data_IF_503903185541
#
_entry.id   IF_503903185541
#
_cell.length_a   1.000
_cell.length_b   1.000
_cell.length_c   1.000
_cell.angle_alpha   90.00
_cell.angle_beta   90.00
_cell.angle_gamma   90.00
#
_symmetry.space_group_name_H-M   'P 1'
#
loop_
_entity.id
_entity.type
_entity.pdbx_description
1 polymer ?
#
# COMPACT_ATOMS: atom_id res chain seq x y z
N UNK A 1 32.86 0.20 -26.42
CA UNK A 1 31.84 -0.03 -26.56
C UNK A 1 31.26 0.76 -25.02
N UNK A 2 30.53 1.45 -25.57
CA UNK A 2 29.95 2.32 -23.93
C UNK A 2 28.27 3.56 -24.63
N UNK A 3 27.87 2.62 -25.43
CA UNK A 3 26.76 3.77 -25.74
C UNK A 3 25.24 3.72 -25.00
N UNK A 4 24.37 2.41 -24.64
CA UNK A 4 23.01 2.87 -24.35
C UNK A 4 23.45 2.22 -22.83
N UNK A 5 24.40 1.36 -22.31
CA UNK A 5 24.19 0.83 -21.22
C UNK A 5 25.02 1.90 -19.72
N UNK A 6 25.70 2.64 -20.71
CA UNK A 6 26.49 3.86 -19.60
C UNK A 6 25.60 5.11 -19.65
N UNK A 7 25.00 4.98 -20.62
CA UNK A 7 23.56 6.29 -20.78
C UNK A 7 22.81 6.06 -19.67
N UNK A 8 22.45 4.68 -19.79
CA UNK A 8 20.90 4.19 -19.15
C UNK A 8 21.61 4.69 -17.41
N UNK A 9 22.55 3.45 -16.80
CA UNK A 9 23.10 4.07 -15.91
C UNK A 9 23.53 5.08 -15.14
N UNK A 10 23.79 5.83 -15.78
CA UNK A 10 23.81 7.54 -15.21
C UNK A 10 22.70 7.85 -15.00
N UNK A 11 21.65 7.61 -15.64
CA UNK A 11 20.36 8.46 -15.26
C UNK A 11 18.73 7.58 -14.31
N UNK A 12 19.47 6.46 -14.17
CA UNK A 12 18.80 5.92 -13.02
C UNK A 12 19.08 6.13 -11.82
N UNK A 13 20.52 6.81 -11.44
CA UNK A 13 21.07 7.20 -10.04
C UNK A 13 20.40 8.98 -9.93
N UNK A 14 20.38 9.13 -8.41
CA UNK A 14 20.37 10.33 -8.03
C UNK A 14 21.70 11.74 -8.72
N UNK A 15 21.44 12.36 -9.00
CA UNK A 15 20.35 13.21 -9.26
C UNK A 15 19.02 13.38 -9.83
N UNK A 16 17.83 13.15 -9.69
CA UNK A 16 16.76 13.02 -10.30
C UNK A 16 16.45 14.63 -10.46
N UNK A 17 15.92 14.52 -11.97
CA UNK A 17 14.84 15.74 -12.77
C UNK A 17 13.25 15.47 -12.00
N UNK A 18 12.42 16.63 -11.67
CA UNK A 18 11.41 16.48 -11.18
C UNK A 18 10.53 15.57 -11.98
N UNK A 19 10.48 15.48 -12.84
CA UNK A 19 9.92 14.39 -13.83
C UNK A 19 9.80 13.25 -13.40
N UNK A 20 11.27 12.91 -13.35
CA UNK A 20 11.35 11.14 -12.57
C UNK A 20 11.19 11.19 -11.15
N UNK A 21 11.37 12.48 -10.32
CA UNK A 21 10.79 12.10 -8.91
C UNK A 21 9.37 11.80 -8.94
N UNK A 22 8.46 12.95 -9.49
CA UNK A 22 7.05 12.53 -10.18
C UNK A 22 6.43 11.01 -10.75
N UNK A 23 7.42 10.85 -11.42
CA UNK A 23 6.98 9.29 -12.51
C UNK A 23 7.22 8.39 -10.95
N UNK A 24 8.44 8.15 -10.65
CA UNK A 24 8.35 7.01 -9.36
C UNK A 24 7.19 7.29 -8.07
N UNK A 25 8.06 8.58 -7.81
CA UNK A 25 7.28 9.04 -6.44
C UNK A 25 5.70 9.44 -6.68
N UNK A 26 5.24 9.35 -7.51
CA UNK A 26 4.07 9.82 -8.20
C UNK A 26 3.04 7.96 -8.19
N UNK A 27 3.64 7.10 -8.80
CA UNK A 27 3.13 6.09 -8.39
C UNK A 27 3.16 5.81 -7.51
N UNK A 28 4.12 5.71 -6.20
CA UNK A 28 4.03 5.14 -4.71
C UNK A 28 2.88 6.41 -4.47
N UNK A 29 2.55 7.35 -4.59
CA UNK A 29 1.73 8.21 -3.87
C UNK A 29 0.34 7.33 -4.00
N UNK A 30 0.29 7.17 -5.66
CA UNK A 30 -1.39 6.36 -5.84
C UNK A 30 -1.17 5.33 -5.34
N UNK A 31 -0.04 4.20 -5.04
CA UNK A 31 -0.37 3.03 -5.28
C UNK A 31 -0.47 3.03 -3.59
N UNK A 32 0.33 3.55 -2.43
CA UNK A 32 0.07 3.76 -1.37
C UNK A 32 -1.61 4.17 -0.72
N UNK A 33 -2.07 5.23 -1.73
CA UNK A 33 -3.21 5.59 -1.40
C UNK A 33 -4.32 4.81 -1.77
N UNK A 34 -3.89 3.53 -2.75
CA UNK A 34 -5.47 2.47 -3.37
C UNK A 34 -5.07 1.49 -1.87
N UNK A 35 -4.04 1.04 -1.23
CA UNK A 35 -3.43 0.47 -0.41
C UNK A 35 -4.51 0.64 1.21
N UNK A 36 -3.86 2.03 1.63
CA UNK A 36 -4.87 3.03 2.24
C UNK A 36 -6.35 2.59 2.66
N UNK A 37 -6.94 3.06 0.79
CA UNK A 37 -8.12 2.46 1.23
C UNK A 37 -8.76 1.19 1.54
N UNK A 38 -7.97 0.52 0.43
CA UNK A 38 -8.57 -1.05 1.03
C UNK A 38 -8.38 -1.66 2.51
N UNK A 39 -7.10 -0.63 2.61
CA UNK A 39 -6.78 -1.88 4.31
C UNK A 39 -7.86 -1.14 5.13
N UNK A 40 -8.16 -0.28 5.35
CA UNK A 40 -8.53 0.53 5.87
C UNK A 40 -10.47 0.11 5.93
N UNK A 41 -10.93 0.41 4.66
CA UNK A 41 -11.91 -0.75 4.55
C UNK A 41 -12.16 -2.20 5.11
N UNK A 42 -11.14 -2.46 4.78
CA UNK A 42 -11.01 -4.49 5.46
C UNK A 42 -10.76 -4.65 6.67
N UNK A 43 -9.85 -3.56 7.69
CA UNK A 43 -9.88 -3.37 8.64
C UNK A 43 -11.08 -3.66 9.64
N UNK A 44 -11.40 -2.23 9.07
CA UNK A 44 -13.22 -1.49 10.05
C UNK A 44 -14.00 -3.06 9.67
N UNK A 45 -14.12 -3.85 8.51
CA UNK A 45 -14.93 -4.68 8.60
C UNK A 45 -14.57 -5.90 9.41
N UNK A 46 -13.44 -6.33 9.34
CA UNK A 46 -12.90 -7.19 10.06
C UNK A 46 -12.79 -7.02 11.78
N UNK A 47 -12.65 -5.89 11.73
CA UNK A 47 -12.72 -5.52 13.44
C UNK A 47 -13.62 -5.64 13.90
N UNK A 48 -15.28 -5.87 13.49
CA UNK A 48 -16.48 -5.22 13.56
C UNK A 48 -17.12 -6.84 13.60
N UNK A 49 -16.75 -7.51 12.66
CA UNK A 49 -17.50 -9.20 12.43
C UNK A 49 -16.44 -9.87 13.26
N UNK A 50 -15.47 -9.89 13.54
CA UNK A 50 -14.07 -11.14 13.92
C UNK A 50 -15.10 -11.20 15.42
N UNK A 51 -15.12 -10.35 16.52
CA UNK A 51 -15.62 -10.30 17.61
C UNK A 51 -17.31 -11.15 18.06
N UNK A 52 -18.14 -10.99 16.82
CA UNK A 52 -19.23 -11.15 16.95
C UNK A 52 -19.08 -12.96 16.29
N UNK A 53 -18.49 -13.10 15.23
CA UNK A 53 -17.98 -14.70 15.22
C UNK A 53 -17.51 -15.14 15.55
N UNK A 54 -16.49 -14.90 16.72
CA UNK A 54 -15.57 -15.42 17.42
C UNK A 54 -16.73 -16.10 19.04
N UNK A 55 -17.68 -15.37 19.08
CA UNK A 55 -18.60 -15.45 20.33
C UNK A 55 -19.98 -16.40 19.52
N UNK A 56 -20.08 -16.51 18.40
CA UNK A 56 -20.78 -17.55 17.96
C UNK A 56 -19.80 -18.75 17.53
N UNK A 57 -18.63 -18.73 17.16
CA UNK A 57 -18.23 -20.12 17.30
C UNK A 57 -17.93 -20.40 18.04
N UNK A 58 -17.82 -19.85 19.49
CA UNK A 58 -17.72 -20.26 20.67
C UNK A 58 -19.06 -21.38 21.52
N UNK A 59 -19.64 -20.52 20.91
CA UNK A 59 -21.47 -20.78 21.46
C UNK A 59 -21.62 -22.21 20.53
N UNK A 60 -21.01 -22.61 19.21
CA UNK A 60 -21.24 -23.41 18.31
C UNK A 60 -20.69 -24.90 18.79
N UNK A 61 -19.49 -24.62 19.66
CA UNK A 61 -18.70 -25.38 20.28
C UNK A 61 -19.33 -25.67 21.56
N UNK A 62 -19.68 -25.44 22.02
CA UNK A 62 -20.43 -24.83 23.49
C UNK A 62 -21.54 -26.02 23.47
N UNK A 63 -22.17 -26.14 21.98
CA UNK A 63 -23.72 -27.21 21.67
C UNK A 63 -22.92 -28.63 21.45
N UNK A 64 -21.85 -28.23 21.03
CA UNK A 64 -21.02 -30.02 20.26
C UNK A 64 -21.82 -30.25 19.54
N UNK A 65 -22.35 -29.14 18.13
CA UNK A 65 -22.67 -29.67 16.98
C UNK A 65 -21.29 -30.27 16.39
N UNK A 66 -22.12 -31.52 15.33
CA UNK A 66 -21.26 -32.34 14.88
C UNK A 66 -20.66 -31.61 13.69
N UNK A 67 -19.50 -32.09 13.66
CA UNK A 67 -18.00 -31.90 12.52
C UNK A 67 -17.88 -29.89 12.54
N UNK A 68 -18.62 -29.90 13.78
CA UNK A 68 -17.51 -28.24 13.90
C UNK A 68 -16.40 -27.77 15.07
N UNK A 69 -15.04 -27.68 14.79
CA UNK A 69 -14.09 -27.23 15.59
C UNK A 69 -14.13 -25.96 15.03
N UNK A 70 -13.27 -25.49 16.11
CA UNK A 70 -12.55 -24.47 16.37
C UNK A 70 -11.76 -24.17 17.59
N UNK A 71 -10.33 -23.59 17.21
CA UNK A 71 -9.39 -23.85 17.70
C UNK A 71 -8.76 -22.12 18.21
N UNK A 72 -7.81 -22.15 19.14
CA UNK A 72 -7.05 -20.85 19.40
C UNK A 72 -6.45 -20.66 18.07
N UNK A 73 -5.98 -21.51 17.57
CA UNK A 73 -4.66 -21.11 16.38
C UNK A 73 -5.42 -20.93 15.10
N UNK A 74 -6.99 -21.52 14.75
CA UNK A 74 -7.39 -20.47 13.46
C UNK A 74 -7.92 -18.92 14.24
N UNK A 75 -8.21 -18.69 15.59
CA UNK A 75 -8.18 -17.56 15.77
C UNK A 75 -6.98 -16.62 15.70
N UNK A 76 -5.53 -17.17 15.82
CA UNK A 76 -4.49 -16.41 16.01
C UNK A 76 -4.56 -16.27 14.51
N UNK A 77 -4.99 -17.11 13.17
CA UNK A 77 -4.80 -16.47 12.29
C UNK A 77 -5.93 -15.15 11.76
N UNK A 78 -6.70 -15.70 12.44
CA UNK A 78 -7.98 -14.56 11.66
C UNK A 78 -7.44 -12.88 12.44
N UNK A 79 -6.82 -12.85 13.50
CA UNK A 79 -6.11 -11.77 13.97
C UNK A 79 -4.73 -11.31 13.18
N UNK A 80 -4.31 -12.04 12.87
CA UNK A 80 -3.15 -12.17 12.06
C UNK A 80 -3.72 -11.28 11.16
N UNK A 81 -4.45 -12.28 10.48
CA UNK A 81 -5.11 -10.99 8.74
C UNK A 81 -5.44 -10.11 9.66
N UNK A 82 -6.19 -9.58 10.63
CA UNK A 82 -6.57 -8.24 10.90
C UNK A 82 -5.37 -6.96 11.28
N UNK A 83 -4.16 -7.94 11.75
CA UNK A 83 -2.86 -7.19 12.23
C UNK A 83 -1.85 -6.91 10.80
N UNK A 84 -2.37 -7.69 9.74
CA UNK A 84 -1.77 -6.98 8.47
C UNK A 84 -2.62 -6.16 7.69
N UNK A 85 -3.56 -6.08 7.73
CA UNK A 85 -4.27 -4.77 7.53
C UNK A 85 -4.24 -3.69 7.96
N UNK A 86 -4.01 -3.36 9.37
CA UNK A 86 -3.75 -2.11 10.36
C UNK A 86 -2.28 -1.95 9.63
N UNK A 87 -1.13 -3.01 9.25
CA UNK A 87 0.27 -2.49 9.05
C UNK A 87 -0.14 -2.01 7.88
N UNK A 88 -0.71 -2.66 6.80
CA UNK A 88 -0.88 -1.62 5.56
C UNK A 88 -1.09 -0.45 5.80
N UNK A 89 -2.31 -0.27 6.56
CA UNK A 89 -2.92 1.16 6.60
C UNK A 89 -2.15 2.22 7.17
N UNK A 90 -1.30 1.37 8.39
CA UNK A 90 -0.30 2.17 8.75
C UNK A 90 0.99 3.00 7.84
N UNK A 91 1.34 2.05 7.28
CA UNK A 91 2.59 1.74 6.39
C UNK A 91 2.03 2.84 5.03
N UNK A 92 0.78 2.30 4.47
CA UNK A 92 0.08 3.60 3.50
C UNK A 92 0.00 4.75 4.04
N UNK A 93 -0.28 5.03 5.29
CA UNK A 93 -0.39 6.37 5.51
C UNK A 93 0.78 7.08 5.32
N UNK A 94 2.08 6.76 6.23
CA UNK A 94 3.44 7.10 6.08
C UNK A 94 4.17 7.46 4.85
N UNK A 95 3.36 6.47 3.64
CA UNK A 95 4.28 6.82 2.43
C UNK A 95 3.16 7.95 1.69
N UNK A 96 2.13 8.24 1.75
CA UNK A 96 1.50 9.11 1.35
C UNK A 96 2.20 10.29 2.00
N UNK A 97 1.72 10.57 3.42
CA UNK A 97 2.58 11.51 3.96
C UNK A 97 4.33 11.95 2.91
N UNK A 98 5.15 10.71 3.18
CA UNK A 98 6.39 10.79 2.79
C UNK A 98 6.28 11.52 1.24
N UNK A 99 5.66 10.71 0.14
CA UNK A 99 5.69 11.13 -1.03
C UNK A 99 5.28 12.51 -1.27
N UNK A 100 4.28 13.23 -0.61
CA UNK A 100 3.72 14.32 -0.68
C UNK A 100 5.02 15.39 0.04
N UNK A 101 5.50 14.89 1.20
CA UNK A 101 7.03 16.05 1.50
C UNK A 101 8.25 15.64 0.37
N UNK A 102 8.04 14.68 -0.49
CA UNK A 102 8.99 14.63 -1.53
C UNK A 102 8.83 14.80 -2.41
N UNK A 103 7.92 15.25 -3.26
CA UNK A 103 6.85 15.40 -4.35
C UNK A 103 7.05 16.92 -4.21
N UNK A 104 6.27 17.60 -3.45
CA UNK A 104 5.86 19.35 -3.37
C UNK A 104 7.12 19.95 -3.70
N UNK A 105 8.22 19.71 -2.93
CA UNK A 105 9.43 20.72 -2.91
C UNK A 105 9.88 20.34 -4.05
N UNK A 106 9.70 19.88 -5.26
CA UNK A 106 10.51 19.87 -6.55
C UNK A 106 9.81 20.69 -7.47
N UNK A 107 8.35 21.03 -7.14
CA UNK A 107 7.44 22.20 -8.12
C UNK A 107 8.04 23.79 -7.46
N UNK A 108 8.62 24.07 -6.59
CA UNK A 108 9.12 25.26 -6.03
C UNK A 108 10.89 24.96 -6.60
N UNK A 109 11.14 26.53 -7.07
CA UNK A 109 12.13 26.99 -7.78
C UNK A 109 13.15 27.33 -6.91
N UNK A 110 14.41 26.59 -6.88
CA UNK A 110 15.32 27.20 -6.10
C UNK A 110 16.77 28.28 -6.60
N UNK A 111 17.04 29.08 -6.06
CA UNK A 111 18.37 29.75 -6.87
C UNK A 111 19.33 28.73 -6.64
N UNK A 112 19.97 28.59 -7.87
CA UNK A 112 21.54 27.91 -7.69
C UNK A 112 22.36 28.90 -7.33
N UNK A 113 23.54 28.39 -6.85
CA UNK A 113 24.74 29.20 -6.85
C UNK A 113 24.99 30.23 -7.51
N UNK A 114 24.67 30.24 -8.85
CA UNK A 114 24.98 30.99 -10.17
C UNK A 114 23.70 31.72 -10.53
N UNK A 115 22.47 31.95 -9.16
CA UNK A 115 21.06 32.65 -9.25
C UNK A 115 20.03 32.60 -10.22
N UNK A 116 20.18 30.85 -10.75
CA UNK A 116 19.21 30.54 -11.96
C UNK A 116 18.29 29.91 -11.41
N UNK A 117 17.05 29.97 -11.30
CA UNK A 117 15.90 29.13 -11.01
C UNK A 117 16.31 27.43 -11.22
N UNK A 118 16.48 26.78 -10.30
CA UNK A 118 17.03 25.18 -10.50
C UNK A 118 16.22 24.71 -9.35
N UNK A 119 15.92 23.26 -9.83
CA UNK A 119 15.27 22.26 -9.06
C UNK A 119 16.05 21.93 -7.24
N UNK A 120 15.47 21.37 -6.32
CA UNK A 120 15.54 21.22 -4.75
C UNK A 120 16.74 20.45 -4.95
N UNK A 121 16.30 19.05 -5.82
CA UNK A 121 17.36 17.70 -6.09
C UNK A 121 18.69 18.52 -6.62
N UNK A 122 18.12 19.10 -7.75
CA UNK A 122 19.72 19.41 -8.31
C UNK A 122 20.37 20.48 -7.58
N UNK A 123 20.26 21.51 -7.08
CA UNK A 123 21.12 22.62 -5.90
C UNK A 123 21.47 21.79 -4.55
N UNK A 124 21.03 20.65 -4.21
CA UNK A 124 21.41 19.74 -3.20
C UNK A 124 21.62 18.11 -3.28
N UNK A 125 22.98 17.78 -4.29
CA UNK A 125 23.27 16.33 -4.56
C UNK A 125 22.79 15.52 -3.09
N UNK A 126 23.64 16.23 -2.29
CA UNK A 126 23.89 14.93 -0.88
C UNK A 126 21.82 15.03 -0.39
N UNK A 127 21.67 15.60 -0.60
CA UNK A 127 19.65 16.07 -0.27
C UNK A 127 19.18 14.90 -1.17
N UNK A 128 19.41 14.53 -2.32
CA UNK A 128 19.02 13.58 -3.32
C UNK A 128 19.02 12.34 -2.95
N UNK A 129 20.48 11.85 -2.53
CA UNK A 129 21.27 10.76 -1.82
C UNK A 129 19.83 10.31 -0.99
N UNK A 130 20.19 11.10 0.09
CA UNK A 130 19.61 10.95 1.29
C UNK A 130 18.10 11.00 1.01
N UNK A 131 17.42 11.23 0.15
CA UNK A 131 15.59 11.22 -0.15
C UNK A 131 15.25 9.96 -0.73
N UNK A 132 16.63 9.38 -1.78
CA UNK A 132 16.23 7.96 -2.57
C UNK A 132 16.68 7.03 -1.77
N UNK A 133 17.55 7.16 -0.17
CA UNK A 133 17.57 6.36 0.75
C UNK A 133 16.14 6.04 1.52
N UNK A 134 15.82 6.90 1.99
CA UNK A 134 14.47 7.32 2.59
C UNK A 134 13.33 6.49 1.99
N UNK A 135 13.20 6.84 0.39
CA UNK A 135 12.07 6.27 -0.35
C UNK A 135 12.80 4.73 -0.54
N UNK A 136 13.55 4.60 -1.29
CA UNK A 136 14.16 3.06 -1.12
C UNK A 136 13.34 2.03 0.07
N UNK A 137 13.71 2.43 1.30
CA UNK A 137 13.76 2.20 2.45
C UNK A 137 12.13 1.74 2.89
N UNK A 138 11.26 2.84 2.41
CA UNK A 138 9.94 2.70 2.51
C UNK A 138 8.91 1.78 1.56
N UNK A 139 10.08 1.63 0.06
CA UNK A 139 9.34 0.96 -0.73
C UNK A 139 9.42 -0.90 -0.22
N UNK A 140 10.80 -1.14 0.25
CA UNK A 140 11.18 -1.92 0.68
C UNK A 140 10.20 -2.34 1.66
N UNK A 141 9.80 -1.69 2.78
CA UNK A 141 8.66 -1.88 4.38
C UNK A 141 7.46 -2.22 3.64
N UNK A 142 6.52 -1.28 2.93
CA UNK A 142 5.45 -1.56 1.57
C UNK A 142 5.44 -2.93 1.44
N UNK A 143 6.47 -3.47 0.60
CA UNK A 143 6.90 -4.34 -0.16
C UNK A 143 6.53 -5.46 0.91
N UNK A 144 7.54 -5.63 1.99
CA UNK A 144 7.19 -6.99 2.76
C UNK A 144 5.65 -6.91 3.13
N UNK A 145 5.10 -6.24 3.91
CA UNK A 145 4.02 -5.36 4.26
C UNK A 145 3.07 -5.93 3.12
N UNK A 146 3.12 -5.92 1.92
CA UNK A 146 2.04 -6.65 1.33
C UNK A 146 2.00 -7.95 0.59
N UNK A 147 3.57 -8.55 1.15
CA UNK A 147 3.39 -9.81 1.24
C UNK A 147 3.27 -10.63 1.99
N UNK A 148 2.95 -9.76 3.49
CA UNK A 148 3.06 -10.61 4.23
C UNK A 148 0.88 -10.82 4.16
N UNK A 149 0.46 -9.66 4.03
CA UNK A 149 -0.97 -9.65 3.97
C UNK A 149 -1.24 -10.52 2.29
N UNK A 150 -0.29 -10.72 1.73
CA UNK A 150 -0.46 -11.67 0.34
C UNK A 150 -0.73 -13.53 0.95
N UNK A 151 0.50 -13.59 1.56
CA UNK A 151 0.96 -14.76 1.91
C UNK A 151 -0.52 -15.05 3.05
N UNK A 152 -0.73 -14.04 4.02
CA UNK A 152 -1.69 -15.22 5.42
C UNK A 152 -3.32 -14.81 4.41
N UNK A 153 -3.86 -13.72 3.55
CA UNK A 153 -5.11 -13.11 3.80
C UNK A 153 -5.93 -14.33 3.25
N UNK A 154 -5.79 -15.13 2.41
CA UNK A 154 -6.31 -16.17 1.51
C UNK A 154 -6.57 -17.26 2.00
N UNK A 155 -5.70 -17.52 3.25
CA UNK A 155 -5.98 -18.33 3.92
C UNK A 155 -7.10 -18.49 5.57
N UNK A 156 -6.84 -17.06 5.32
CA UNK A 156 -7.88 -16.34 6.76
C UNK A 156 -9.05 -16.09 6.34
N UNK A 157 -9.16 -16.00 4.77
CA UNK A 157 -10.51 -15.28 4.16
C UNK A 157 -11.86 -16.72 4.45
N UNK A 158 -10.70 -17.72 3.71
CA UNK A 158 -11.45 -18.89 3.50
C UNK A 158 -11.81 -20.00 4.70
N UNK A 159 -10.95 -19.65 5.80
CA UNK A 159 -11.25 -19.85 7.23
C UNK A 159 -12.14 -19.55 7.69
N UNK A 160 -12.38 -18.32 8.01
CA UNK A 160 -13.72 -17.22 8.13
C UNK A 160 -14.76 -18.00 7.84
N UNK A 161 -14.83 -18.05 6.13
CA UNK A 161 -16.14 -18.45 5.41
C UNK A 161 -16.84 -19.87 5.88
N UNK A 162 -15.61 -20.62 5.86
CA UNK A 162 -15.90 -22.12 6.06
C UNK A 162 -16.64 -22.16 7.81
N UNK A 163 -15.71 -21.58 8.65
CA UNK A 163 -16.75 -21.82 9.69
C UNK A 163 -17.63 -21.17 10.23
N UNK A 164 -18.10 -19.46 9.32
CA UNK A 164 -19.51 -18.60 9.00
C UNK A 164 -20.23 -19.40 8.47
N UNK A 165 -19.85 -20.71 7.30
CA UNK A 165 -21.23 -21.12 6.87
C UNK A 165 -21.89 -22.55 8.16
N UNK A 166 -20.53 -23.25 8.00
CA UNK A 166 -20.87 -24.23 9.28
C UNK A 166 -21.38 -23.49 11.09
N UNK A 167 -21.28 -22.68 11.25
CA UNK A 167 -21.54 -22.13 12.76
C UNK A 167 -23.27 -22.08 12.75
N UNK A 168 -23.93 -22.44 13.84
CA UNK A 168 -24.90 -21.94 14.60
C UNK A 168 -25.36 -20.80 14.29
N UNK A 169 -26.25 -20.13 13.25
CA UNK A 169 -26.87 -18.61 13.66
C UNK A 169 -27.62 -18.26 14.09
N UNK A 170 -27.46 -17.96 15.61
CA UNK A 170 -28.57 -17.87 16.52
C UNK A 170 -29.22 -16.90 16.17
N UNK A 171 -30.92 -16.57 16.34
CA UNK A 171 -30.93 -14.77 16.41
C UNK A 171 -30.66 -13.88 16.96
N UNK A 172 -29.95 -13.88 17.69
CA UNK A 172 -28.98 -13.04 19.00
C UNK A 172 -27.75 -12.64 18.20
N UNK A 173 -27.43 -13.36 17.51
CA UNK A 173 -26.33 -13.37 16.61
C UNK A 173 -26.44 -12.67 14.90
N UNK A 174 -27.26 -12.68 14.66
CA UNK A 174 -28.38 -12.62 13.55
C UNK A 174 -28.29 -10.58 13.28
N UNK A 175 -29.21 -10.52 14.86
CA UNK A 175 -29.40 -9.12 14.42
C UNK A 175 -27.92 -8.61 15.42
N UNK A 176 -27.00 -8.93 16.20
CA UNK A 176 -25.87 -8.29 16.24
C UNK A 176 -25.14 -7.90 14.89
N UNK A 177 -25.29 -8.51 13.90
CA UNK A 177 -24.69 -8.36 12.69
C UNK A 177 -25.64 -8.01 12.08
N UNK A 178 -26.26 -7.35 11.82
CA UNK A 178 -27.52 -6.48 11.08
C UNK A 178 -27.30 -5.12 11.74
N UNK A 179 -27.38 -4.81 12.92
CA UNK A 179 -26.88 -4.01 13.58
C UNK A 179 -25.53 -3.43 13.51
N UNK A 180 -24.24 -4.41 13.26
CA UNK A 180 -22.69 -3.53 13.24
C UNK A 180 -22.84 -3.58 11.75
N UNK A 181 -23.59 -4.14 10.54
CA UNK A 181 -23.22 -3.62 9.60
C UNK A 181 -24.17 -2.71 8.41
N UNK A 182 -25.50 -2.43 9.55
CA UNK A 182 -26.26 -1.42 9.39
C UNK A 182 -27.44 -1.97 7.83
N UNK A 183 -27.15 -3.25 8.36
CA UNK A 183 -28.93 -3.91 7.83
C UNK A 183 -30.04 -4.10 8.43
N UNK A 184 -30.12 -3.27 9.27
CA UNK A 184 -31.95 -3.20 9.48
C UNK A 184 -32.55 -2.84 8.06
N UNK A 185 -33.81 -3.59 8.46
CA UNK A 185 -34.66 -3.29 7.17
C UNK A 185 -35.60 -1.87 7.79
N UNK A 186 -35.37 -1.00 6.23
CA UNK A 186 -36.04 -0.14 6.18
C UNK A 186 -37.35 -0.82 5.91
N UNK A 187 -38.88 -1.08 6.13
CA UNK A 187 -39.89 -1.82 5.52
C UNK A 187 -40.10 -1.46 3.96
N UNK A 188 -39.43 -0.41 3.64
CA UNK A 188 -39.49 0.15 2.01
C UNK A 188 -38.27 -0.43 0.87
N UNK A 189 -37.67 -1.35 1.59
CA UNK A 189 -36.53 -2.05 0.18
C UNK A 189 -37.39 -3.46 0.20
N UNK A 190 -37.67 -4.02 -1.25
CA UNK A 190 -38.12 -5.13 -1.72
C UNK A 190 -36.71 -6.40 -2.01
N UNK A 191 -36.00 -6.41 -1.29
CA UNK A 191 -34.75 -7.28 -1.12
C UNK A 191 -34.82 -7.87 0.06
N UNK A 192 -34.57 -9.68 0.28
CA UNK A 192 -35.02 -10.11 1.76
C UNK A 192 -33.85 -9.82 2.20
N UNK A 193 -33.62 -9.55 3.68
CA UNK A 193 -32.71 -8.66 4.26
C UNK A 193 -31.52 -9.83 4.83
N UNK A 194 -31.83 -10.91 4.83
CA UNK A 194 -30.73 -12.12 5.14
C UNK A 194 -29.93 -11.78 3.35
N UNK A 195 -29.90 -11.67 2.26
CA UNK A 195 -29.39 -12.10 1.16
C UNK A 195 -28.32 -10.45 1.31
N UNK A 196 -28.61 -9.48 1.82
CA UNK A 196 -27.57 -8.28 1.63
C UNK A 196 -26.80 -7.82 3.29
N UNK A 197 -27.09 -8.74 4.35
CA UNK A 197 -26.02 -8.88 5.40
C UNK A 197 -25.01 -10.15 5.51
N UNK A 198 -25.67 -10.89 4.61
CA UNK A 198 -25.05 -12.07 4.22
C UNK A 198 -23.64 -11.61 2.85
N UNK A 199 -24.02 -11.35 2.26
CA UNK A 199 -23.49 -10.46 1.27
C UNK A 199 -22.05 -9.63 1.99
N UNK A 200 -22.67 -8.70 3.09
CA UNK A 200 -21.78 -7.80 3.19
C UNK A 200 -20.40 -8.24 4.39
N UNK A 201 -21.30 -9.55 5.01
CA UNK A 201 -20.47 -10.57 5.99
C UNK A 201 -19.62 -11.18 4.70
N UNK A 202 -19.81 -11.42 3.28
CA UNK A 202 -18.80 -11.88 2.60
C UNK A 202 -18.01 -11.41 2.07
N UNK A 203 -18.02 -9.70 1.72
CA UNK A 203 -16.85 -8.58 1.41
C UNK A 203 -16.42 -8.02 3.41
N UNK A 204 -16.29 -8.82 3.56
CA UNK A 204 -15.25 -8.66 4.76
C UNK A 204 -14.34 -8.59 5.12
N UNK A 205 -13.78 -9.97 3.96
CA UNK A 205 -12.63 -10.56 3.83
C UNK A 205 -12.27 -9.96 2.49
N UNK A 206 -10.38 -9.83 2.12
CA UNK A 206 -10.25 -9.44 1.03
C UNK A 206 -10.46 -10.78 0.53
N UNK A 207 -10.74 -11.29 -0.66
CA UNK A 207 -10.53 -12.03 -1.83
C UNK A 207 -9.39 -12.68 -2.08
N UNK A 208 -8.86 -14.00 -2.47
CA UNK A 208 -7.23 -14.58 -2.63
C UNK A 208 -7.29 -13.30 -4.21
N UNK A 209 -8.00 -13.14 -4.80
CA UNK A 209 -7.79 -12.57 -6.27
C UNK A 209 -7.32 -11.44 -6.41
N UNK A 210 -7.91 -10.46 -4.96
CA UNK A 210 -7.90 -8.70 -4.92
C UNK A 210 -6.05 -8.77 -4.80
N UNK A 211 -5.78 -9.78 -3.33
CA UNK A 211 -4.60 -9.97 -2.91
C UNK A 211 -3.67 -10.43 -4.15
N UNK A 212 -3.56 -11.18 -5.12
CA UNK A 212 -2.45 -11.54 -6.30
C UNK A 212 -2.60 -10.52 -6.99
N UNK A 213 -3.71 -9.51 -7.21
CA UNK A 213 -3.69 -8.13 -8.00
C UNK A 213 -2.72 -7.02 -7.60
N UNK A 214 -2.91 -6.97 -5.88
CA UNK A 214 -2.21 -6.26 -5.36
C UNK A 214 -0.31 -6.77 -5.52
N UNK A 215 -0.10 -7.22 -5.20
CA UNK A 215 0.93 -7.91 -5.33
C UNK A 215 1.45 -7.82 -6.69
N UNK A 216 0.29 -8.14 -7.77
CA UNK A 216 0.74 -8.29 -9.12
C UNK A 216 1.80 -6.82 -9.27
N UNK A 217 0.26 -5.81 -9.17
CA UNK A 217 0.41 -4.23 -9.48
C UNK A 217 1.85 -3.26 -8.48
N UNK A 218 2.32 -4.28 -7.57
CA UNK A 218 3.21 -3.92 -6.64
C UNK A 218 4.58 -4.01 -7.40
N UNK A 219 4.68 -5.58 -7.42
CA UNK A 219 6.33 -5.43 -8.22
C UNK A 219 6.19 -5.38 -10.07
N UNK A 220 5.19 -5.37 -10.74
CA UNK A 220 4.84 -4.97 -12.16
C UNK A 220 5.13 -3.61 -12.07
N UNK A 221 4.20 -2.89 -11.47
CA UNK A 221 4.44 -0.98 -11.22
C UNK A 221 5.85 -0.67 -11.16
N UNK A 222 6.62 -1.28 -9.73
CA UNK A 222 7.34 -0.81 -8.93
C UNK A 222 8.62 -0.87 -10.41
N UNK A 223 8.77 -2.60 -11.25
CA UNK A 223 9.52 -2.56 -12.11
C UNK A 223 9.63 -1.25 -13.08
N UNK A 224 8.15 -1.04 -14.00
CA UNK A 224 8.05 0.13 -14.36
C UNK A 224 8.21 1.16 -14.62
N UNK A 225 7.51 1.49 -13.12
CA UNK A 225 8.10 2.94 -13.02
C UNK A 225 9.34 3.12 -12.97
N UNK A 226 10.18 1.93 -11.86
CA UNK A 226 11.62 2.26 -11.93
C UNK A 226 12.47 2.06 -13.50
N UNK A 227 12.07 1.09 -14.89
CA UNK A 227 12.48 1.45 -15.69
C UNK A 227 12.35 2.69 -16.01
N UNK A 228 11.33 3.54 -16.48
CA UNK A 228 10.70 4.94 -16.68
C UNK A 228 11.37 5.65 -16.18
N UNK A 229 12.07 5.72 -15.17
CA UNK A 229 12.80 6.61 -14.43
C UNK A 229 13.85 7.44 -15.99
N UNK A 230 14.98 6.73 -16.27
CA UNK A 230 15.92 7.48 -16.85
C UNK A 230 15.86 8.04 -18.44
N UNK A 231 14.10 8.19 -18.42
CA UNK A 231 13.35 8.37 -19.80
C UNK A 231 13.09 9.78 -19.08
N UNK A 232 12.67 9.98 -18.07
CA UNK A 232 12.15 11.07 -17.60
C UNK A 232 13.65 11.99 -16.91
N UNK A 233 14.18 11.14 -16.46
CA UNK A 233 15.77 12.36 -15.91
C UNK A 233 16.55 12.65 -16.78
N UNK A 234 15.73 14.17 -17.28
CA UNK A 234 16.38 14.68 -18.89
C UNK A 234 17.79 14.90 -18.77
N UNK A 235 17.90 15.63 -17.28
CA UNK A 235 19.03 16.84 -17.33
C UNK A 235 20.15 16.65 -17.13
N UNK A 236 21.09 15.61 -16.69
CA UNK A 236 22.27 15.00 -16.25
C UNK A 236 23.37 15.00 -17.36
N UNK A 237 23.22 15.53 -18.41
CA UNK A 237 24.39 16.36 -19.43
C UNK A 237 23.77 17.63 -19.75
N UNK A 238 24.16 18.42 -18.66
CA UNK A 238 24.79 19.61 -18.98
C UNK A 238 26.66 18.82 -18.14
N UNK A 239 27.62 18.96 -19.11
CA UNK A 239 28.63 18.11 -18.25
C UNK A 239 28.86 18.59 -17.36
N UNK A 240 29.54 18.25 -16.20
CA UNK A 240 30.32 18.30 -14.83
C UNK A 240 31.56 19.39 -15.30
N UNK A 241 32.18 18.82 -16.66
CA UNK A 241 33.54 19.47 -17.39
C UNK A 241 33.06 20.72 -17.75
N UNK A 242 31.60 21.68 -18.14
CA UNK A 242 31.59 22.94 -18.27
C UNK A 242 31.73 23.54 -16.96
N UNK A 243 31.42 22.37 -15.98
CA UNK A 243 31.22 23.24 -14.27
C UNK A 243 32.48 23.38 -13.73
N UNK A 244 33.39 22.54 -13.85
CA UNK A 244 35.25 22.51 -13.47
C UNK A 244 35.84 23.38 -14.63
N UNK A 245 35.41 23.72 -15.66
CA UNK A 245 36.45 24.81 -16.67
C UNK A 245 35.77 26.09 -15.89
N UNK A 246 34.63 26.38 -15.80
CA UNK A 246 34.50 27.70 -14.98
C UNK A 246 35.08 27.68 -13.41
N UNK A 247 35.03 26.96 -13.29
CA UNK A 247 35.88 27.57 -11.88
C UNK A 247 37.42 27.76 -11.80
N UNK A 248 38.44 26.91 -12.76
CA UNK A 248 39.06 27.70 -12.76
C UNK A 248 39.45 28.78 -13.37
N UNK A 249 38.86 28.86 -14.64
CA UNK A 249 39.35 30.46 -15.19
C UNK A 249 38.16 31.56 -14.43
N UNK A 250 37.52 31.37 -13.46
CA UNK A 250 37.64 32.01 -12.18
C UNK A 250 38.55 32.03 -11.14
N UNK A 251 39.08 31.08 -10.98
CA UNK A 251 40.26 31.35 -9.95
C UNK A 251 41.82 31.98 -10.72
N UNK A 252 41.46 32.10 -11.94
CA UNK A 252 42.68 32.65 -12.65
C UNK A 252 42.60 34.08 -13.16
N UNK A 253 41.44 34.61 -13.03
CA UNK A 253 41.15 35.82 -13.10
C UNK A 253 41.03 37.05 -12.07
#
# INVERSE_FOLDING_TARGET
MGGWWDWYGRKMWPPYYKYSVFVFVGFEFVYSAFILAISEAYYKSAAMILPIAYRMFDDTVRKNKSNFDWTTAERDILEGYKNHMLLLWIVSTVGVLLCMVVIIPQFFDFNDRRGNPSHLCLVRRKLAWVMFFVVAAYVAVLGIAVFLAWLDGGAASRHFHSHFDAAEKEETFIGELEAAFGCETDDDLEVAPEHMCYEKVNQSFITSLWLNLLMLVYIAGHLIAFLAVPFFNRQLVKDDDELLEVDGKLLDA
#
